data_IF_588390715386
#
_entry.id   IF_588390715386
#
_cell.length_a   1.000
_cell.length_b   1.000
_cell.length_c   1.000
_cell.angle_alpha   90.00
_cell.angle_beta   90.00
_cell.angle_gamma   90.00
#
_symmetry.space_group_name_H-M   'P 1'
#
loop_
_entity.id
_entity.type
_entity.pdbx_description
1 polymer ?
#
# COMPACT_ATOMS: atom_id res chain seq x y z
N UNK A 1 2.78 -13.00 14.78
CA UNK A 1 3.78 -13.57 13.64
C UNK A 1 2.73 -13.74 12.55
N UNK A 2 2.21 -14.61 12.58
CA UNK A 2 0.82 -14.76 11.61
C UNK A 2 0.88 -13.51 10.68
N UNK A 3 0.47 -12.49 11.36
CA UNK A 3 0.00 -11.45 10.67
C UNK A 3 1.44 -10.87 9.90
N UNK A 4 2.20 -10.85 10.19
CA UNK A 4 3.98 -10.38 9.82
C UNK A 4 3.84 -11.33 8.33
N UNK A 5 3.62 -12.47 8.41
CA UNK A 5 3.64 -13.64 7.60
C UNK A 5 2.72 -13.42 6.12
N UNK A 6 1.90 -12.70 6.40
CA UNK A 6 0.61 -12.41 5.96
C UNK A 6 0.69 -11.00 4.71
N UNK A 7 1.79 -10.38 5.73
CA UNK A 7 2.15 -9.42 4.72
C UNK A 7 3.19 -9.79 4.18
N UNK A 8 4.24 -9.87 4.62
CA UNK A 8 5.73 -10.66 3.71
C UNK A 8 5.21 -11.70 2.52
N UNK A 9 4.33 -12.27 2.59
CA UNK A 9 3.46 -13.40 1.76
C UNK A 9 2.91 -12.21 0.39
N UNK A 10 2.13 -10.90 0.57
CA UNK A 10 1.57 -10.42 0.22
C UNK A 10 2.45 -9.38 -1.04
N UNK A 11 3.37 -8.79 -0.29
CA UNK A 11 4.00 -8.09 -0.90
C UNK A 11 4.99 -9.02 -1.64
N UNK A 12 5.73 -10.05 -1.33
CA UNK A 12 6.31 -11.14 -2.31
C UNK A 12 5.76 -11.54 -3.89
N UNK A 13 4.00 -11.70 -3.54
CA UNK A 13 3.53 -11.87 -4.34
C UNK A 13 2.99 -10.91 -5.38
N UNK A 14 3.20 -9.64 -4.66
CA UNK A 14 2.73 -8.61 -5.66
C UNK A 14 4.31 -7.90 -5.83
N UNK A 15 5.51 -8.41 -6.05
CA UNK A 15 7.16 -8.22 -6.11
C UNK A 15 7.24 -7.88 -7.28
N UNK A 16 6.11 -8.15 -8.47
CA UNK A 16 6.18 -7.92 -10.14
C UNK A 16 4.98 -7.04 -10.48
N UNK A 17 4.08 -6.73 -9.58
CA UNK A 17 2.76 -5.83 -9.75
C UNK A 17 3.03 -4.20 -10.37
N UNK A 18 3.12 -3.54 -11.13
CA UNK A 18 3.36 -2.33 -11.73
C UNK A 18 2.10 -1.25 -10.92
N UNK A 19 3.26 -0.21 -9.59
CA UNK A 19 2.27 0.35 -9.19
C UNK A 19 2.66 0.15 -7.70
N UNK A 20 2.61 -1.33 -7.84
CA UNK A 20 2.04 -2.09 -6.04
C UNK A 20 3.42 -1.06 -4.68
N UNK A 21 2.43 -1.06 -4.04
CA UNK A 21 3.12 0.03 -2.36
C UNK A 21 3.12 -1.35 -1.82
N UNK A 22 4.59 -1.39 -0.91
CA UNK A 22 5.35 -2.53 -0.18
C UNK A 22 4.48 -2.02 0.98
N UNK A 23 3.53 -2.64 1.73
CA UNK A 23 3.10 -3.00 3.25
C UNK A 23 4.25 -3.54 4.38
N UNK A 24 4.04 -2.90 5.11
CA UNK A 24 5.00 -3.02 6.63
C UNK A 24 4.49 -3.35 7.85
N UNK A 25 4.70 -3.67 8.52
CA UNK A 25 4.37 -4.37 10.47
C UNK A 25 4.97 -3.60 11.04
N UNK A 26 4.34 -2.61 12.16
CA UNK A 26 5.37 -2.38 13.51
C UNK A 26 4.64 -3.37 14.39
N UNK A 27 6.06 -4.37 14.90
CA UNK A 27 5.46 -4.58 16.07
C UNK A 27 6.12 -3.99 17.25
N UNK A 28 5.07 -3.97 18.12
CA UNK A 28 5.31 -3.06 19.12
C UNK A 28 4.88 -3.54 20.82
N UNK A 29 5.61 -2.93 21.30
CA UNK A 29 5.04 -3.25 22.61
C UNK A 29 3.76 -2.06 23.27
N UNK A 30 2.71 -2.18 22.30
CA UNK A 30 1.92 -0.99 23.01
C UNK A 30 1.44 -0.34 24.22
N UNK A 31 1.27 -1.73 24.84
CA UNK A 31 0.83 -1.60 26.32
C UNK A 31 2.03 -1.25 27.20
N UNK A 32 3.43 -1.84 26.72
CA UNK A 32 4.40 -1.00 27.65
C UNK A 32 4.86 0.45 27.48
N UNK A 33 4.26 1.06 26.53
CA UNK A 33 4.27 2.65 25.98
C UNK A 33 3.03 3.20 26.63
N UNK A 34 1.52 2.72 26.81
CA UNK A 34 1.06 2.58 27.63
C UNK A 34 0.60 3.16 28.93
N UNK A 35 1.22 1.84 30.08
CA UNK A 35 1.46 1.40 30.99
C UNK A 35 2.55 2.68 31.22
N UNK A 36 3.91 2.57 30.76
CA UNK A 36 5.29 4.08 31.01
C UNK A 36 4.17 5.56 30.89
N UNK A 37 3.52 5.93 29.97
CA UNK A 37 2.42 6.74 30.02
C UNK A 37 1.51 6.90 31.26
N UNK A 38 0.89 6.02 31.38
CA UNK A 38 -0.53 5.94 32.76
C UNK A 38 0.99 5.37 33.71
N UNK A 39 1.40 5.25 34.15
CA UNK A 39 2.66 5.02 35.38
C UNK A 39 3.35 6.51 35.62
N UNK A 40 3.28 7.50 34.39
CA UNK A 40 3.34 8.77 34.48
C UNK A 40 2.53 9.76 35.14
N UNK A 41 1.17 9.44 35.09
CA UNK A 41 0.36 9.97 35.64
C UNK A 41 0.05 10.61 37.78
N UNK A 42 -0.08 11.77 37.67
CA UNK A 42 -0.51 11.73 39.11
C UNK A 42 -1.12 11.21 39.61
N UNK A 43 -1.16 9.74 40.16
CA UNK A 43 -2.00 9.06 40.62
C UNK A 43 -1.57 8.53 42.05
N UNK A 44 -2.44 9.60 43.04
CA UNK A 44 -2.10 9.65 44.63
C UNK A 44 -2.99 8.53 45.06
N UNK A 45 -1.91 7.08 45.92
CA UNK A 45 -2.84 6.19 46.25
C UNK A 45 -1.96 4.99 45.86
N UNK A 46 -1.46 3.96 46.83
CA UNK A 46 -1.28 2.57 47.09
C UNK A 46 -1.78 1.76 46.03
N UNK A 47 -2.88 1.86 45.26
CA UNK A 47 -3.30 1.06 43.86
C UNK A 47 -2.74 0.97 42.79
N UNK A 48 -1.11 2.52 42.51
CA UNK A 48 -0.53 2.66 41.56
C UNK A 48 0.43 1.31 41.61
N UNK A 49 1.36 1.15 42.77
CA UNK A 49 2.11 0.25 42.58
C UNK A 49 1.91 -0.98 42.58
N UNK A 50 0.58 -1.37 43.07
CA UNK A 50 -0.38 -2.94 42.77
C UNK A 50 -0.70 -2.61 41.57
N UNK A 51 -1.17 -1.40 40.65
CA UNK A 51 -1.04 -1.34 39.42
C UNK A 51 -0.01 -2.06 38.24
N UNK A 52 1.65 -1.06 38.73
CA UNK A 52 2.49 -1.63 38.68
C UNK A 52 3.18 -3.02 38.25
N UNK A 53 2.75 -3.85 39.68
CA UNK A 53 3.59 -4.98 39.69
C UNK A 53 2.39 -5.94 39.10
N UNK A 54 1.32 -5.63 38.45
CA UNK A 54 0.30 -6.29 37.39
C UNK A 54 0.67 -6.54 36.43
N UNK A 55 1.17 -4.85 35.79
CA UNK A 55 1.48 -4.89 34.66
C UNK A 55 2.91 -5.18 34.23
N UNK A 56 3.64 -5.14 35.17
CA UNK A 56 4.94 -5.74 34.72
C UNK A 56 4.82 -7.09 34.51
N UNK A 57 3.78 -7.80 34.83
CA UNK A 57 3.88 -9.41 34.97
C UNK A 57 2.75 -10.13 33.62
N UNK A 58 1.83 -8.97 33.22
CA UNK A 58 1.04 -9.08 32.22
C UNK A 58 1.51 -8.77 30.69
N UNK A 59 1.79 -9.20 30.09
CA UNK A 59 2.17 -9.16 28.60
C UNK A 59 3.37 -8.41 27.98
N UNK A 60 4.18 -9.46 28.12
CA UNK A 60 5.45 -9.17 26.85
C UNK A 60 5.49 -10.15 25.56
N UNK A 61 3.82 -10.01 25.14
CA UNK A 61 3.80 -10.35 23.91
C UNK A 61 3.98 -9.61 23.07
N UNK A 62 4.78 -9.69 22.11
CA UNK A 62 4.66 -8.74 20.44
C UNK A 62 3.75 -8.79 19.67
N UNK A 63 2.81 -7.78 19.86
CA UNK A 63 1.87 -8.05 18.62
C UNK A 63 1.89 -6.88 17.37
N UNK A 64 1.10 -7.00 16.46
CA UNK A 64 1.01 -5.94 15.38
C UNK A 64 0.49 -4.82 15.50
N UNK A 65 0.74 -3.68 16.32
CA UNK A 65 0.59 -2.07 16.56
C UNK A 65 -0.47 -1.37 15.27
N UNK A 66 0.52 -1.52 14.43
CA UNK A 66 0.02 -0.43 13.07
C UNK A 66 0.35 -1.31 11.51
N UNK A 67 -0.37 -1.29 10.41
CA UNK A 67 0.34 -2.05 9.28
C UNK A 67 0.23 -0.47 8.48
N UNK A 68 1.03 -0.23 7.91
CA UNK A 68 1.09 1.00 6.96
C UNK A 68 2.15 0.63 5.82
N UNK A 69 1.43 1.62 4.94
CA UNK A 69 1.74 1.04 3.63
C UNK A 69 3.73 2.14 3.18
N UNK A 70 4.15 2.24 2.67
CA UNK A 70 5.38 2.54 2.28
C UNK A 70 5.28 2.73 0.42
N UNK A 71 5.16 4.61 0.61
CA UNK A 71 4.80 5.00 -0.59
C UNK A 71 5.74 5.72 -1.23
N UNK A 72 7.19 5.39 -0.93
CA UNK A 72 8.33 5.49 -1.47
C UNK A 72 8.37 5.13 -3.15
N UNK A 73 8.95 5.17 -4.02
CA UNK A 73 8.80 5.28 -5.53
C UNK A 73 9.84 3.94 -5.95
N UNK A 74 8.70 3.04 -6.65
CA UNK A 74 9.33 2.38 -7.25
C UNK A 74 10.52 2.10 -8.27
N UNK A 75 11.29 1.01 -9.01
CA UNK A 75 11.90 1.40 -10.38
C UNK A 75 11.30 1.88 -11.21
N UNK A 76 11.66 2.67 -12.13
CA UNK A 76 10.94 2.73 -14.08
C UNK A 76 11.71 2.06 -14.58
N UNK A 77 10.20 1.33 -15.07
CA UNK A 77 11.35 0.43 -15.84
C UNK A 77 10.36 0.75 -17.80
N UNK A 78 11.46 0.89 -18.79
CA UNK A 78 11.06 1.67 -19.98
C UNK A 78 9.95 0.44 -20.73
N UNK A 79 9.22 0.83 -21.45
CA UNK A 79 8.41 -0.40 -21.91
C UNK A 79 8.14 0.13 -23.34
N UNK A 80 8.45 1.68 -24.27
CA UNK A 80 8.73 1.92 -25.44
C UNK A 80 6.77 1.92 -26.26
N UNK A 81 5.48 1.91 -24.69
CA UNK A 81 4.29 1.88 -25.03
C UNK A 81 3.87 3.32 -24.63
N UNK A 82 3.41 3.92 -25.63
CA UNK A 82 2.82 5.17 -25.66
C UNK A 82 1.65 5.49 -24.52
N UNK A 83 0.97 4.19 -24.37
CA UNK A 83 -0.38 4.26 -23.01
C UNK A 83 0.63 3.82 -21.54
N UNK A 84 1.79 3.47 -21.82
CA UNK A 84 2.75 3.42 -19.88
C UNK A 84 2.92 4.87 -19.64
N UNK A 85 2.42 5.17 -18.74
CA UNK A 85 2.38 6.06 -17.95
C UNK A 85 3.18 5.71 -16.68
N UNK A 86 4.29 6.36 -16.19
CA UNK A 86 4.81 6.25 -14.65
C UNK A 86 5.11 7.93 -14.14
N UNK A 87 4.58 8.14 -12.94
CA UNK A 87 4.17 9.21 -12.13
C UNK A 87 5.84 9.42 -11.51
N UNK A 88 6.33 11.10 -11.74
CA UNK A 88 8.01 10.99 -11.61
C UNK A 88 8.08 11.67 -10.10
N UNK A 89 6.91 11.79 -9.33
CA UNK A 89 6.68 12.34 -8.13
C UNK A 89 6.05 11.45 -7.28
N UNK A 90 6.64 11.49 -5.71
CA UNK A 90 6.27 10.66 -4.62
C UNK A 90 5.05 11.27 -4.55
N UNK A 91 4.15 10.30 -3.29
CA UNK A 91 2.90 10.83 -3.42
C UNK A 91 1.45 11.81 -4.05
N UNK A 92 2.13 10.98 -5.53
CA UNK A 92 0.76 11.77 -6.31
C UNK A 92 0.29 10.27 -6.70
N UNK A 93 -1.04 10.62 -7.50
CA UNK A 93 -1.50 9.34 -8.07
C UNK A 93 -2.35 9.38 -9.30
N UNK A 94 -2.59 8.24 -10.40
CA UNK A 94 -4.11 8.99 -10.93
C UNK A 94 -5.25 8.84 -10.64
N UNK A 95 -5.82 9.38 -10.86
CA UNK A 95 -7.71 9.43 -10.47
C UNK A 95 -8.33 8.27 -11.41
N UNK A 96 -9.30 7.72 -10.73
CA UNK A 96 -9.58 6.68 -11.95
C UNK A 96 -10.86 6.40 -11.09
N UNK A 97 -11.87 6.53 -11.90
CA UNK A 97 -13.71 6.59 -12.13
C UNK A 97 -14.21 5.15 -11.67
N UNK A 98 -14.39 4.54 -11.16
CA UNK A 98 -14.76 3.19 -10.76
C UNK A 98 -16.50 3.14 -10.43
N UNK A 99 -16.95 2.30 -10.30
CA UNK A 99 -18.37 1.85 -9.57
C UNK A 99 -18.71 2.10 -7.98
N UNK A 100 -17.58 2.12 -7.34
CA UNK A 100 -17.88 2.48 -5.98
C UNK A 100 -17.19 4.13 -5.96
N UNK A 101 -16.87 4.86 -6.58
CA UNK A 101 -16.21 6.16 -6.92
C UNK A 101 -15.31 6.42 -7.10
N UNK A 102 -14.58 7.92 -7.15
CA UNK A 102 -13.00 7.66 -7.95
C UNK A 102 -12.02 6.93 -6.71
N UNK A 103 -11.16 6.27 -7.31
CA UNK A 103 -9.89 5.54 -6.39
C UNK A 103 -8.78 6.19 -7.09
N UNK A 104 -7.52 5.93 -6.43
CA UNK A 104 -6.20 6.51 -6.55
C UNK A 104 -5.38 5.21 -7.00
N UNK A 105 -4.61 5.57 -8.11
CA UNK A 105 -3.55 4.51 -8.27
C UNK A 105 -2.12 4.80 -8.95
N UNK A 106 -1.08 4.29 -8.79
CA UNK A 106 0.27 4.17 -9.07
C UNK A 106 0.48 3.16 -10.55
N UNK A 107 -0.55 2.34 -10.55
CA UNK A 107 -0.19 1.48 -11.84
C UNK A 107 -0.99 2.32 -12.94
N UNK A 108 0.50 2.55 -14.14
CA UNK A 108 0.17 3.58 -15.38
C UNK A 108 0.11 2.55 -16.31
N UNK A 109 0.24 1.45 -16.13
CA UNK A 109 -0.12 0.55 -17.35
C UNK A 109 -1.69 0.53 -18.02
N UNK A 110 -1.65 1.75 -18.42
CA UNK A 110 -3.26 1.56 -19.35
C UNK A 110 -3.83 1.03 -20.51
N UNK A 111 -4.46 1.06 -20.94
CA UNK A 111 -5.21 0.38 -22.50
C UNK A 111 -6.05 1.67 -22.66
N UNK A 112 -6.63 1.23 -24.47
CA UNK A 112 -7.56 2.16 -24.90
C UNK A 112 -8.50 1.21 -25.31
N UNK A 113 -9.74 1.72 -24.85
CA UNK A 113 -11.07 1.00 -24.94
C UNK A 113 -11.51 1.22 -26.59
N UNK A 114 -12.84 1.11 -26.76
CA UNK A 114 -12.80 0.47 -28.18
C UNK A 114 -13.98 2.43 -28.39
N UNK A 115 -13.92 2.76 -27.17
CA UNK A 115 -14.54 4.15 -27.54
C UNK A 115 -13.20 5.45 -27.59
N UNK A 116 -11.99 4.94 -27.93
CA UNK A 116 -10.65 5.71 -27.42
C UNK A 116 -10.73 6.40 -25.92
N UNK A 117 -11.19 5.94 -25.31
CA UNK A 117 -11.22 6.69 -23.87
C UNK A 117 -10.14 5.75 -23.07
N UNK A 118 -9.42 6.16 -21.87
CA UNK A 118 -8.04 5.64 -21.44
C UNK A 118 -8.37 4.85 -20.01
N UNK A 119 -8.10 3.75 -19.96
CA UNK A 119 -8.72 2.78 -19.52
C UNK A 119 -7.74 1.53 -18.61
N UNK A 120 -7.89 1.39 -17.20
CA UNK A 120 -6.95 0.84 -16.43
C UNK A 120 -7.19 -0.90 -17.04
N UNK A 121 -6.50 -1.58 -16.39
CA UNK A 121 -6.96 -3.44 -16.62
C UNK A 121 -7.95 -3.72 -16.11
N UNK A 122 -8.82 -3.25 -15.54
CA UNK A 122 -10.05 -3.61 -14.98
C UNK A 122 -11.23 -2.91 -15.79
N UNK A 123 -10.68 -2.21 -16.52
CA UNK A 123 -11.96 -1.33 -17.40
C UNK A 123 -12.39 -0.35 -17.25
N UNK A 124 -11.67 0.30 -15.88
CA UNK A 124 -12.56 1.71 -15.15
C UNK A 124 -11.44 2.75 -16.33
N UNK A 125 -12.05 3.76 -16.19
CA UNK A 125 -11.64 5.13 -16.69
C UNK A 125 -10.84 6.18 -16.12
N UNK A 126 -9.66 6.45 -16.90
CA UNK A 126 -8.80 7.42 -16.32
C UNK A 126 -9.82 8.77 -16.44
N UNK A 127 -9.47 9.47 -15.29
CA UNK A 127 -10.50 10.59 -14.82
C UNK A 127 -9.26 11.91 -15.87
N UNK A 128 -9.86 12.92 -16.68
CA UNK A 128 -9.58 13.60 -17.21
C UNK A 128 -9.23 15.18 -16.00
N UNK A 129 -8.20 16.24 -16.47
CA UNK A 129 -8.43 17.37 -15.11
C UNK A 129 -9.61 17.56 -14.95
N UNK A 130 -10.24 18.05 -15.66
CA UNK A 130 -11.48 18.95 -15.55
C UNK A 130 -12.87 17.96 -15.33
N UNK A 131 -12.54 16.73 -15.25
CA UNK A 131 -13.88 15.82 -14.94
C UNK A 131 -14.83 16.41 -14.05
N UNK A 132 -14.20 16.67 -13.06
CA UNK A 132 -15.38 17.42 -11.79
C UNK A 132 -16.36 18.47 -12.44
N UNK A 133 -15.80 19.66 -13.35
CA UNK A 133 -16.32 20.54 -13.96
C UNK A 133 -17.26 19.93 -15.03
N UNK A 134 -16.72 19.07 -15.98
CA UNK A 134 -17.73 18.88 -17.45
C UNK A 134 -18.25 17.49 -16.97
N UNK A 135 -17.74 16.21 -16.40
CA UNK A 135 -17.88 14.82 -16.03
C UNK A 135 -17.57 13.93 -17.26
N UNK A 136 -17.00 14.56 -18.66
CA UNK A 136 -16.77 14.38 -19.76
C UNK A 136 -15.05 13.27 -19.58
N UNK A 137 -15.12 11.71 -20.47
CA UNK A 137 -14.17 11.02 -20.66
C UNK A 137 -12.78 11.55 -20.92
N UNK A 138 -11.69 11.16 -20.71
CA UNK A 138 -10.13 11.17 -21.38
C UNK A 138 -10.49 10.55 -22.40
N UNK A 139 -10.48 10.94 -24.01
CA UNK A 139 -10.77 10.34 -25.14
C UNK A 139 -8.93 10.57 -25.73
N UNK A 140 -8.69 9.71 -25.61
CA UNK A 140 -7.75 9.72 -27.18
C UNK A 140 -7.60 9.42 -28.41
N UNK A 141 -6.81 10.12 -29.55
CA UNK A 141 -7.38 10.17 -30.65
C UNK A 141 -7.22 8.94 -31.10
N UNK A 142 -7.70 8.18 -31.62
CA UNK A 142 -8.13 6.22 -32.33
C UNK A 142 -7.34 6.48 -33.54
N UNK A 143 -7.32 7.40 -34.71
CA UNK A 143 -7.04 7.12 -36.02
C UNK A 143 -5.35 8.03 -35.70
N UNK A 144 -5.32 8.71 -34.78
CA UNK A 144 -3.69 9.55 -35.23
C UNK A 144 -2.63 9.19 -33.97
N UNK A 145 -1.70 9.68 -34.16
CA UNK A 145 -0.24 9.36 -33.15
C UNK A 145 -0.56 10.59 -32.05
N UNK A 146 -0.68 10.28 -30.80
CA UNK A 146 -0.57 11.26 -29.43
C UNK A 146 0.92 11.00 -28.92
N UNK A 147 0.84 12.21 -27.99
CA UNK A 147 2.01 12.00 -27.31
C UNK A 147 1.24 12.63 -25.76
N UNK A 148 1.93 12.34 -24.75
CA UNK A 148 1.38 12.88 -23.43
C UNK A 148 2.92 13.58 -23.26
N UNK A 149 3.00 14.94 -22.77
CA UNK A 149 3.83 15.51 -21.87
C UNK A 149 3.82 15.55 -20.49
N UNK A 150 4.97 15.92 -19.77
CA UNK A 150 5.52 15.58 -18.59
C UNK A 150 4.73 16.21 -17.64
N UNK A 151 3.37 17.61 -18.05
CA UNK A 151 1.99 17.95 -17.04
C UNK A 151 1.26 17.10 -17.14
N UNK A 152 1.06 15.93 -18.03
CA UNK A 152 -0.09 15.52 -18.22
C UNK A 152 -1.18 15.65 -19.76
N UNK A 153 -0.73 16.68 -20.23
CA UNK A 153 -1.42 17.51 -21.40
C UNK A 153 -1.22 16.10 -23.19
N UNK A 154 -2.49 16.29 -23.36
CA UNK A 154 -2.05 14.96 -24.38
C UNK A 154 -2.08 15.79 -26.04
N UNK A 155 -0.99 15.57 -26.49
CA UNK A 155 -0.81 16.51 -27.79
C UNK A 155 -1.76 14.95 -28.88
N UNK A 156 -2.08 15.78 -30.00
CA UNK A 156 -1.98 14.67 -30.83
C UNK A 156 -1.04 15.30 -32.44
N UNK A 157 -0.29 14.22 -33.05
CA UNK A 157 0.57 14.27 -33.64
C UNK A 157 -0.24 13.73 -35.34
N UNK A 158 0.23 14.82 -36.30
CA UNK A 158 -0.42 14.92 -37.64
C UNK A 158 0.97 14.47 -38.42
N UNK A 159 0.75 13.17 -38.43
CA UNK A 159 2.13 12.75 -39.45
C UNK A 159 2.06 13.59 -41.06
N UNK A 160 1.15 13.95 -41.50
CA UNK A 160 1.47 15.11 -43.10
C UNK A 160 2.33 16.02 -42.39
N UNK A 161 1.61 17.12 -42.19
CA UNK A 161 2.32 18.33 -41.57
C UNK A 161 3.36 18.25 -40.80
N UNK A 162 3.42 16.86 -39.82
CA UNK A 162 4.45 17.09 -38.52
C UNK A 162 3.91 18.04 -37.46
N UNK A 163 2.60 18.58 -37.71
CA UNK A 163 1.85 19.41 -36.70
C UNK A 163 1.98 18.75 -35.68
N UNK A 164 1.71 19.57 -34.53
CA UNK A 164 1.92 19.07 -32.60
C UNK A 164 0.39 19.63 -32.52
N UNK A 165 -0.81 19.29 -32.09
CA UNK A 165 -1.53 19.97 -31.78
C UNK A 165 -1.99 19.53 -30.37
N UNK A 166 -2.47 20.68 -29.45
CA UNK A 166 -2.43 20.45 -27.88
C UNK A 166 -4.11 19.96 -27.72
N UNK A 167 -4.64 18.66 -27.32
CA UNK A 167 -6.07 18.35 -26.98
C UNK A 167 -6.16 18.95 -25.87
N UNK A 168 -7.46 19.69 -25.31
CA UNK A 168 -7.77 20.28 -24.24
C UNK A 168 -8.37 19.69 -23.12
N UNK A 169 -7.05 18.10 -23.38
CA UNK A 169 -7.45 17.29 -22.18
C UNK A 169 -6.34 17.01 -21.57
N UNK A 170 -6.04 16.72 -20.04
CA UNK A 170 -4.91 16.65 -19.30
C UNK A 170 -5.48 15.80 -18.03
N UNK A 171 -4.47 14.56 -17.81
CA UNK A 171 -4.61 13.81 -17.27
C UNK A 171 -4.75 14.54 -15.96
N UNK A 172 -5.83 13.25 -14.84
CA UNK A 172 -5.59 13.77 -13.62
C UNK A 172 -5.16 13.13 -13.27
N UNK A 173 -3.69 14.21 -12.44
CA UNK A 173 -2.69 13.70 -11.12
C UNK A 173 -2.89 14.68 -9.70
N UNK A 174 -3.27 13.73 -8.90
CA UNK A 174 -3.56 14.34 -7.61
C UNK A 174 -2.49 13.99 -6.76
N UNK A 175 -1.58 14.55 -5.79
CA UNK A 175 -1.32 15.10 -4.58
C UNK A 175 -2.10 14.75 -3.25
N UNK A 176 -1.57 13.95 -2.63
CA UNK A 176 -1.91 13.90 -1.24
C UNK A 176 -0.69 14.44 0.07
N UNK A 177 -1.02 15.40 0.48
CA UNK A 177 -0.11 15.55 1.30
C UNK A 177 0.79 14.61 2.95
N UNK A 178 -0.66 13.64 2.92
CA UNK A 178 -0.63 12.44 4.45
C UNK A 178 -1.32 11.50 3.82
N UNK A 179 -0.12 10.82 3.16
CA UNK A 179 -0.46 9.44 2.56
C UNK A 179 -1.11 8.22 3.47
N UNK A 180 -1.14 8.94 4.96
CA UNK A 180 -1.27 7.73 5.86
C UNK A 180 -3.12 7.40 5.88
N UNK A 181 -3.46 8.81 4.97
CA UNK A 181 -4.93 8.20 5.01
C UNK A 181 -5.52 7.87 3.93
N UNK A 182 -4.41 7.20 2.97
CA UNK A 182 -5.17 6.58 2.05
C UNK A 182 -4.79 4.79 2.52
N UNK A 183 -6.55 4.31 1.80
CA UNK A 183 -6.05 2.87 2.13
C UNK A 183 -6.44 2.03 0.91
N UNK A 184 -5.78 1.12 0.93
CA UNK A 184 -5.83 -0.34 -0.54
C UNK A 184 -7.64 -0.40 -0.19
N UNK A 185 -7.47 -0.42 -1.76
CA UNK A 185 -8.89 -1.20 -2.05
C UNK A 185 -8.83 -2.29 -3.25
N UNK A 186 -7.76 -3.04 -3.02
CA UNK A 186 -7.48 -3.92 -4.49
C UNK A 186 -6.92 -3.38 -5.50
N UNK A 187 -6.39 -4.64 -6.46
CA UNK A 187 -5.97 -4.08 -7.81
C UNK A 187 -5.05 -2.92 -7.73
N UNK A 188 -3.87 -2.81 -6.90
CA UNK A 188 -3.04 -1.47 -6.41
C UNK A 188 -3.86 0.00 -6.81
N UNK A 189 -5.25 -0.08 -6.48
CA UNK A 189 -6.03 1.18 -6.34
C UNK A 189 -5.88 1.46 -4.92
N UNK A 190 -5.88 2.62 -4.29
CA UNK A 190 -6.27 3.16 -2.91
C UNK A 190 -7.52 4.13 -2.81
N UNK A 191 -8.19 4.45 -1.83
CA UNK A 191 -9.25 5.04 -1.23
C UNK A 191 -9.01 6.03 -0.03
N UNK A 192 -9.64 6.72 -0.32
CA UNK A 192 -9.70 8.15 1.10
C UNK A 192 -11.03 8.55 1.45
N UNK A 193 -10.76 9.23 2.60
CA UNK A 193 -12.27 10.08 2.77
C UNK A 193 -11.57 11.34 2.45
N UNK A 194 -10.45 12.03 2.50
CA UNK A 194 -10.25 12.87 2.40
C UNK A 194 -9.76 13.35 0.63
N UNK A 195 -9.95 14.80 0.63
CA UNK A 195 -10.31 15.77 -0.94
C UNK A 195 -8.68 15.67 -0.97
N UNK A 196 -8.23 15.25 -2.31
CA UNK A 196 -6.90 15.51 -2.58
C UNK A 196 -6.46 16.73 -3.24
N UNK A 197 -5.33 16.84 -3.58
CA UNK A 197 -4.69 18.28 -4.11
C UNK A 197 -4.68 17.65 -5.76
N UNK A 198 -5.23 18.14 -6.46
CA UNK A 198 -4.96 18.53 -7.91
C UNK A 198 -4.26 19.12 -8.50
N UNK A 199 -3.10 18.34 -8.70
CA UNK A 199 -1.51 19.15 -9.47
C UNK A 199 -1.56 19.56 -11.08
N UNK A 200 -1.25 20.89 -10.49
CA UNK A 200 -1.05 21.37 -11.88
C UNK A 200 0.34 22.13 -12.62
N UNK A 201 0.58 21.07 -13.44
CA UNK A 201 1.88 21.39 -14.41
C UNK A 201 3.14 20.87 -13.81
N UNK A 202 4.28 21.08 -14.69
CA UNK A 202 5.34 20.63 -14.11
C UNK A 202 5.98 18.88 -14.20
N UNK A 203 6.66 18.43 -13.69
CA UNK A 203 7.40 17.29 -14.52
C UNK A 203 6.44 16.18 -13.35
N UNK A 204 5.49 15.99 -14.21
CA UNK A 204 4.46 15.05 -13.48
C UNK A 204 4.63 13.21 -13.91
N UNK A 205 4.98 13.42 -15.05
CA UNK A 205 4.75 12.01 -15.46
C UNK A 205 5.70 11.66 -16.45
N UNK A 206 5.93 10.62 -16.97
CA UNK A 206 6.75 10.22 -17.90
C UNK A 206 6.15 8.99 -18.82
N UNK A 207 5.80 9.51 -20.34
CA UNK A 207 5.44 8.43 -21.19
C UNK A 207 6.25 7.05 -21.63
N UNK A 208 5.88 6.27 -21.88
CA UNK A 208 6.48 5.03 -22.41
C UNK A 208 7.50 4.25 -21.07
N UNK A 209 7.10 4.92 -19.90
CA UNK A 209 7.61 3.60 -18.76
C UNK A 209 6.41 3.43 -17.99
N UNK A 210 6.80 2.45 -17.16
CA UNK A 210 5.78 2.19 -15.73
C UNK A 210 6.79 1.93 -14.47
N UNK A 211 6.04 2.21 -13.34
CA UNK A 211 6.35 2.23 -11.85
C UNK A 211 6.49 0.54 -11.87
N UNK A 212 7.45 0.13 -11.64
CA UNK A 212 7.57 -1.31 -10.73
C UNK A 212 7.37 -1.51 -9.28
N UNK A 213 6.75 -2.26 -8.81
CA UNK A 213 6.69 -2.17 -7.30
C UNK A 213 8.30 -2.15 -6.74
N UNK A 214 7.66 -1.20 -5.03
CA UNK A 214 8.73 -0.95 -4.27
C UNK A 214 9.35 -2.09 -3.19
N UNK A 215 8.99 -2.94 -3.58
CA UNK A 215 9.08 -4.46 -3.07
C UNK A 215 10.09 -4.85 -3.52
N UNK A 216 11.48 -5.25 -2.32
CA UNK A 216 12.86 -5.90 -2.64
C UNK A 216 12.84 -7.67 -2.42
N UNK A 217 12.70 -8.60 -3.20
CA UNK A 217 12.30 -10.01 -3.01
C UNK A 217 13.26 -10.60 -2.30
N UNK A 218 14.75 -10.14 -2.21
CA UNK A 218 15.66 -10.66 -1.25
C UNK A 218 15.41 -10.40 0.03
N UNK A 219 15.25 -9.46 0.49
CA UNK A 219 14.59 -8.82 1.71
C UNK A 219 13.56 -9.60 1.88
N UNK A 220 12.30 -9.34 1.08
CA UNK A 220 11.13 -9.87 2.04
C UNK A 220 11.25 -11.68 2.49
N UNK A 221 12.11 -12.30 1.04
CA UNK A 221 12.54 -13.80 1.55
C UNK A 221 13.06 -14.27 2.79
N UNK A 222 13.88 -12.88 2.62
CA UNK A 222 14.95 -13.27 3.67
C UNK A 222 14.23 -13.38 5.38
N UNK A 223 13.21 -11.97 5.14
CA UNK A 223 12.29 -11.97 6.08
C UNK A 223 11.61 -12.64 6.52
N UNK A 224 10.79 -13.40 5.25
CA UNK A 224 9.87 -14.89 5.77
C UNK A 224 10.56 -16.21 6.45
N UNK A 225 11.57 -16.33 5.73
CA UNK A 225 12.72 -17.39 6.47
C UNK A 225 12.72 -17.00 7.99
N UNK A 226 13.29 -15.90 8.24
CA UNK A 226 13.79 -15.54 9.86
C UNK A 226 12.25 -15.55 10.48
N UNK A 227 10.92 -14.90 10.04
CA UNK A 227 9.92 -15.04 10.89
C UNK A 227 9.55 -16.57 11.05
N UNK A 228 9.40 -17.31 9.74
CA UNK A 228 8.98 -18.91 9.34
C UNK A 228 9.95 -19.82 11.19
N UNK A 229 11.30 -19.57 10.95
CA UNK A 229 12.16 -19.96 11.77
C UNK A 229 11.51 -19.27 13.45
N UNK A 230 11.27 -18.10 13.76
CA UNK A 230 10.61 -17.67 14.69
C UNK A 230 9.51 -18.63 15.18
N UNK A 231 8.33 -18.30 14.59
CA UNK A 231 7.45 -19.15 14.55
C UNK A 231 7.28 -20.72 14.88
N UNK A 232 8.29 -21.32 14.13
CA UNK A 232 8.43 -22.77 14.67
C UNK A 232 9.27 -22.90 16.34
N UNK A 233 10.22 -21.70 16.43
CA UNK A 233 10.39 -21.73 17.62
C UNK A 233 9.39 -21.67 18.47
N UNK A 234 8.39 -20.68 18.96
CA UNK A 234 7.42 -20.81 19.81
C UNK A 234 6.52 -21.61 19.59
N UNK A 235 6.33 -22.36 18.45
CA UNK A 235 5.38 -23.75 18.49
C UNK A 235 6.24 -24.56 19.28
N UNK A 236 7.54 -24.83 19.27
CA UNK A 236 8.56 -25.87 20.01
C UNK A 236 8.37 -25.81 21.55
N UNK A 237 8.04 -24.11 22.01
CA UNK A 237 8.00 -24.03 23.16
C UNK A 237 6.81 -24.46 23.61
N UNK A 238 5.87 -23.79 23.27
CA UNK A 238 4.40 -24.07 23.43
C UNK A 238 3.87 -25.69 23.46
N UNK A 239 4.59 -26.46 22.64
CA UNK A 239 4.57 -27.99 23.20
C UNK A 239 5.32 -28.36 24.02
N UNK A 240 6.44 -28.03 24.12
CA UNK A 240 7.29 -28.56 25.47
C UNK A 240 6.58 -27.91 26.74
N UNK A 241 6.09 -26.54 26.98
CA UNK A 241 4.91 -26.78 27.94
C UNK A 241 3.77 -27.51 27.77
N UNK A 242 3.39 -27.78 27.57
CA UNK A 242 1.49 -28.16 27.26
C UNK A 242 2.33 -29.73 27.92
N UNK A 243 3.43 -30.55 27.38
CA UNK A 243 3.61 -31.65 27.53
C UNK A 243 4.32 -31.57 29.06
N UNK A 244 5.16 -30.64 29.42
CA UNK A 244 5.51 -30.63 31.14
C UNK A 244 4.14 -30.35 31.95
N UNK A 245 3.16 -29.34 31.29
CA UNK A 245 2.37 -29.24 31.96
C UNK A 245 1.31 -30.45 32.72
N UNK A 246 0.71 -31.23 31.31
CA UNK A 246 0.05 -32.41 31.34
C UNK A 246 1.15 -33.27 32.17
N UNK A 247 2.16 -34.09 32.19
CA UNK A 247 2.99 -34.30 32.90
C UNK A 247 3.09 -34.51 34.42
N UNK A 248 2.88 -33.11 34.61
CA UNK A 248 2.37 -32.83 36.01
C UNK A 248 0.93 -32.99 36.67
N UNK A 249 0.34 -32.99 35.74
CA UNK A 249 -1.08 -33.21 36.04
C UNK A 249 -1.34 -34.60 35.76
N UNK A 250 -0.60 -35.30 35.72
CA UNK A 250 -1.19 -36.84 35.34
C UNK A 250 -0.26 -37.02 36.99
N UNK A 251 0.87 -36.44 37.25
CA UNK A 251 2.11 -37.23 38.13
C UNK A 251 1.16 -36.92 40.05
N UNK A 252 0.44 -35.51 39.62
CA UNK A 252 -0.11 -35.02 40.72
C UNK A 252 -1.59 -35.89 40.95
N UNK A 253 -2.66 -36.12 39.43
CA UNK A 253 -3.55 -37.18 40.02
C UNK A 253 -3.35 -38.74 40.28
N UNK A 254 -2.02 -38.77 39.98
CA UNK A 254 -1.63 -40.18 40.33
C UNK A 254 -1.05 -40.44 41.74
N UNK A 255 -0.79 -39.59 42.24
CA UNK A 255 -0.58 -39.47 43.78
C UNK A 255 -1.52 -38.99 44.55
N UNK A 256 -2.59 -38.91 44.08
CA UNK A 256 -3.55 -38.61 45.00
C UNK A 256 -5.04 -39.38 44.99
N UNK A 257 -4.08 -40.97 44.83
CA UNK A 257 -5.23 -42.51 44.79
C UNK A 257 -3.83 -43.33 45.46
N UNK A 258 -3.05 -43.21 46.20
CA UNK A 258 -2.21 -44.08 46.74
C UNK A 258 -2.38 -43.52 48.92
#
# INVERSE_FOLDING_TARGET
>A
QFNRLDVISNNLANMNTNGFKRDDVVIGDFMRLFQEKRDNLPLENHTKEGAQYLNRSIVRVPHVVEAYTQYELGGFAKTDNPLDLALSQENTFFAINTPGGVRYTRDGSFSMNDAGELVNKQGYQVLPKKFFEDKAPLILPIDKDFSIDKSGMVYTIDQADLTVTPELQEIMVVRFDNVKYLKKDGNSMFTTSREPMIENGGDLMRQGFIEKSNVNPVREMTTLIETNRLVGMYQKVMDSQMNDMNSDAINKLGSVRG
#
